data_IF_379118587122
#
_entry.id   IF_379118587122
#
_cell.length_a   1.000
_cell.length_b   1.000
_cell.length_c   1.000
_cell.angle_alpha   90.00
_cell.angle_beta   90.00
_cell.angle_gamma   90.00
#
_symmetry.space_group_name_H-M   'P 1'
#
loop_
_entity.id
_entity.type
_entity.pdbx_description
1 polymer ?
#
# COMPACT_ATOMS: atom_id res chain seq x y z
N UNK A 1 16.57 -9.15 -0.67
CA UNK A 1 15.45 -8.30 -0.74
C UNK A 1 15.00 -8.09 0.64
N UNK A 2 15.07 -7.18 1.66
CA UNK A 2 14.73 -6.77 2.98
C UNK A 2 12.97 -6.81 3.16
N UNK A 3 12.73 -7.15 4.50
CA UNK A 3 11.20 -6.74 5.05
C UNK A 3 10.95 -5.47 4.71
N UNK A 4 11.78 -4.03 4.33
CA UNK A 4 11.41 -3.13 4.44
C UNK A 4 11.43 -3.24 2.71
N UNK A 5 11.99 -3.10 1.94
CA UNK A 5 12.05 -3.24 1.15
C UNK A 5 10.93 -3.95 -0.23
N UNK A 6 10.35 -4.94 0.52
CA UNK A 6 9.21 -5.79 -0.12
C UNK A 6 8.42 -4.86 0.76
N UNK A 7 8.16 -4.12 1.62
CA UNK A 7 7.16 -3.39 1.79
C UNK A 7 6.88 -1.41 1.23
N UNK A 8 7.87 -1.48 0.94
CA UNK A 8 7.58 -0.31 -0.04
C UNK A 8 7.46 -0.93 -1.58
N UNK A 9 7.75 -2.09 -2.10
CA UNK A 9 7.49 -2.39 -3.43
C UNK A 9 5.94 -2.69 -3.46
N UNK A 10 5.64 -3.59 -2.16
CA UNK A 10 3.91 -3.75 -2.29
C UNK A 10 3.01 -2.45 -2.04
N UNK A 11 3.46 -1.31 -1.36
CA UNK A 11 2.81 0.08 -1.21
C UNK A 11 2.78 0.75 -3.07
N UNK A 12 4.09 0.36 -4.10
CA UNK A 12 4.07 0.31 -4.88
C UNK A 12 2.79 -0.05 -5.70
N UNK A 13 2.77 -1.27 -5.93
CA UNK A 13 1.97 -2.08 -7.01
C UNK A 13 0.54 -1.95 -5.95
N UNK A 14 0.01 -1.66 -4.96
CA UNK A 14 -1.18 -0.91 -4.77
C UNK A 14 -1.23 0.07 -5.35
N UNK A 15 -0.88 1.33 -5.16
CA UNK A 15 -0.74 2.71 -5.83
C UNK A 15 -0.93 2.41 -7.38
N UNK A 16 0.16 1.38 -7.65
CA UNK A 16 -0.71 1.32 -9.37
C UNK A 16 -2.21 1.09 -9.65
N UNK A 17 -2.27 -0.14 -8.57
CA UNK A 17 -3.91 -0.93 -8.36
C UNK A 17 -4.68 0.23 -8.61
N UNK A 18 -4.64 1.12 -7.69
CA UNK A 18 -5.83 1.97 -6.90
C UNK A 18 -5.67 3.10 -8.17
N UNK A 19 -4.69 3.50 -8.97
CA UNK A 19 -4.53 4.15 -10.16
C UNK A 19 -5.70 3.34 -11.38
N UNK A 20 -5.54 2.06 -11.66
CA UNK A 20 -5.85 1.67 -12.76
C UNK A 20 -7.49 1.49 -12.28
N UNK A 21 -7.81 0.69 -10.94
CA UNK A 21 -9.34 0.98 -10.49
C UNK A 21 -9.90 2.37 -10.93
N UNK A 22 -9.34 3.66 -10.49
CA UNK A 22 -9.84 5.01 -10.94
C UNK A 22 -10.31 4.72 -12.08
N UNK A 23 -9.39 4.67 -12.75
CA UNK A 23 -9.60 4.80 -14.33
C UNK A 23 -10.31 3.58 -15.27
N UNK A 24 -10.79 2.53 -14.29
CA UNK A 24 -10.95 1.57 -15.05
C UNK A 24 -12.89 1.38 -14.57
N UNK A 25 -13.52 0.92 -15.77
CA UNK A 25 -14.92 0.25 -15.11
C UNK A 25 -15.00 -1.10 -14.92
N UNK A 26 -14.33 -1.86 -14.70
CA UNK A 26 -13.97 -3.25 -14.52
C UNK A 26 -14.14 -3.30 -12.93
N UNK A 27 -14.79 -4.22 -12.70
CA UNK A 27 -14.76 -5.17 -11.39
C UNK A 27 -14.07 -5.23 -10.49
N UNK A 28 -13.29 -6.31 -12.21
CA UNK A 28 -12.15 -6.99 -11.36
C UNK A 28 -10.86 -6.24 -11.20
N UNK A 29 -10.98 -4.41 -11.67
CA UNK A 29 -9.64 -3.69 -11.27
C UNK A 29 -9.90 -3.31 -10.09
N UNK A 30 -11.05 -3.14 -9.30
CA UNK A 30 -11.70 -2.52 -7.73
C UNK A 30 -11.06 -3.77 -6.93
N UNK A 31 -11.44 -5.41 -7.69
CA UNK A 31 -11.34 -6.18 -6.24
C UNK A 31 -9.45 -6.33 -6.37
N UNK A 32 -8.95 -5.99 -7.34
CA UNK A 32 -7.48 -6.34 -7.50
C UNK A 32 -6.54 -4.95 -7.04
N UNK A 33 -7.26 -4.05 -6.67
CA UNK A 33 -7.14 -2.35 -5.86
C UNK A 33 -7.25 -2.74 -4.11
N UNK A 34 -8.31 -3.63 -3.98
CA UNK A 34 -8.69 -4.37 -2.44
C UNK A 34 -7.80 -4.91 -1.96
N UNK A 35 -7.08 -5.84 -3.08
CA UNK A 35 -6.19 -7.10 -2.69
C UNK A 35 -4.60 -6.69 -2.37
N UNK A 36 -4.20 -5.65 -3.46
CA UNK A 36 -2.97 -5.03 -3.29
C UNK A 36 -2.90 -4.24 -1.97
N UNK A 37 -3.74 -3.31 -1.61
CA UNK A 37 -3.76 -2.49 -0.61
C UNK A 37 -3.71 -3.76 0.56
N UNK A 38 -4.40 -4.44 1.17
CA UNK A 38 -4.64 -5.14 2.07
C UNK A 38 -2.76 -5.58 2.18
N UNK A 39 -2.32 -6.34 0.77
CA UNK A 39 -0.86 -6.79 0.85
C UNK A 39 -0.30 -6.27 1.31
N UNK A 40 0.06 -5.03 0.83
CA UNK A 40 0.74 -3.90 1.27
C UNK A 40 0.26 -3.42 2.58
N UNK A 41 -0.25 -2.91 3.35
CA UNK A 41 -0.57 -3.09 4.84
C UNK A 41 0.10 -3.87 5.32
N UNK A 42 -0.16 -5.24 4.89
CA UNK A 42 0.30 -6.28 5.47
C UNK A 42 2.30 -6.46 5.92
N UNK A 43 2.45 -5.85 4.71
CA UNK A 43 4.24 -5.67 4.23
C UNK A 43 4.69 -5.44 5.69
N UNK A 44 3.79 -3.24 4.81
CA UNK A 44 4.31 -2.70 5.92
C UNK A 44 4.14 -2.48 7.49
N UNK A 45 3.72 -3.13 8.21
CA UNK A 45 3.05 -3.68 9.41
C UNK A 45 3.98 -4.53 9.65
N UNK A 46 4.70 -5.25 9.34
CA UNK A 46 5.89 -6.57 9.20
C UNK A 46 7.15 -6.03 9.16
N UNK A 47 7.19 -5.13 8.12
CA UNK A 47 8.37 -4.47 8.53
C UNK A 47 8.67 -3.28 9.46
N UNK A 48 7.64 -2.69 9.76
CA UNK A 48 7.61 -1.91 11.21
C UNK A 48 7.92 -2.12 12.51
N UNK A 49 8.13 -3.72 12.43
CA UNK A 49 8.22 -4.37 13.70
C UNK A 49 9.48 -4.81 13.62
N UNK A 50 10.33 -5.22 12.15
CA UNK A 50 11.60 -5.75 11.75
C UNK A 50 12.47 -4.50 11.66
N UNK A 51 12.40 -3.19 11.30
CA UNK A 51 12.99 -1.91 11.53
C UNK A 51 13.54 -0.89 12.67
N UNK A 52 14.56 -1.64 13.89
CA UNK A 52 14.84 -1.52 14.97
C UNK A 52 16.06 -0.67 14.81
N UNK A 53 15.97 0.48 15.69
CA UNK A 53 17.18 1.44 14.96
C UNK A 53 17.83 1.77 13.79
N UNK A 54 16.81 1.94 12.75
CA UNK A 54 17.31 2.43 11.53
C UNK A 54 16.20 3.48 11.75
N UNK A 55 16.58 4.76 11.84
CA UNK A 55 15.87 5.98 11.88
C UNK A 55 15.31 6.49 10.45
N UNK A 56 15.85 5.96 9.34
CA UNK A 56 15.25 6.52 8.40
C UNK A 56 14.27 5.74 7.66
N UNK A 57 14.82 4.08 7.69
CA UNK A 57 13.60 2.93 7.41
C UNK A 57 12.29 3.04 8.05
N UNK A 58 12.37 3.51 9.57
CA UNK A 58 11.39 3.83 10.19
C UNK A 58 10.46 5.05 9.75
N UNK A 59 10.98 6.75 9.16
CA UNK A 59 10.48 7.46 8.85
C UNK A 59 9.69 7.18 7.53
N UNK A 60 10.51 6.40 6.43
CA UNK A 60 9.93 6.05 5.10
C UNK A 60 8.83 4.77 5.69
N UNK A 61 8.54 4.15 6.10
CA UNK A 61 7.71 3.57 6.80
C UNK A 61 6.23 3.91 6.99
N UNK A 62 6.73 4.68 8.07
CA UNK A 62 5.90 5.90 8.49
C UNK A 62 5.25 6.67 7.36
N UNK A 63 5.69 7.76 6.36
CA UNK A 63 5.30 7.66 5.11
C UNK A 63 4.37 7.09 4.37
N UNK A 64 4.74 5.85 3.96
CA UNK A 64 4.02 4.31 3.53
C UNK A 64 2.81 4.53 4.16
N UNK A 65 2.90 4.15 5.59
CA UNK A 65 1.24 4.23 6.11
C UNK A 65 0.63 5.09 6.15
N UNK A 66 0.64 6.25 5.67
CA UNK A 66 0.03 7.48 5.49
C UNK A 66 -0.24 7.83 4.13
N UNK A 67 0.61 6.76 2.71
CA UNK A 67 0.01 7.24 1.49
C UNK A 67 -0.49 5.71 1.61
N UNK A 68 -0.30 4.86 2.38
CA UNK A 68 -1.46 3.66 1.97
C UNK A 68 -3.20 4.09 2.74
N UNK A 69 -2.74 4.91 3.63
CA UNK A 69 -4.45 5.46 4.22
C UNK A 69 -4.83 6.26 2.97
N UNK A 70 -4.17 7.26 2.39
CA UNK A 70 -4.78 7.99 1.14
C UNK A 70 -5.30 7.03 0.26
N UNK A 71 -4.28 6.13 -0.43
CA UNK A 71 -5.06 4.99 -1.49
C UNK A 71 -6.37 4.31 -0.94
N UNK A 72 -6.28 3.79 0.21
CA UNK A 72 -7.64 3.35 1.00
C UNK A 72 -9.02 4.26 0.55
N UNK A 73 -8.52 5.84 1.07
CA UNK A 73 -9.78 6.96 1.00
C UNK A 73 -10.12 6.97 -0.49
N UNK A 74 -9.18 6.86 -1.44
CA UNK A 74 -9.14 6.97 -3.16
C UNK A 74 -9.89 5.72 -3.34
N UNK A 75 -9.83 4.85 -2.80
CA UNK A 75 -10.41 3.18 -2.97
C UNK A 75 -12.13 3.01 -2.73
N UNK A 76 -11.99 3.86 -1.69
CA UNK A 76 -13.31 3.82 -0.70
C UNK A 76 -14.34 4.97 -1.82
N UNK A 77 -14.11 5.67 -2.27
CA UNK A 77 -14.46 6.55 -3.64
C UNK A 77 -15.13 5.82 -4.66
N UNK A 78 -14.20 4.96 -4.71
CA UNK A 78 -14.94 4.14 -6.30
C UNK A 78 -16.10 2.91 -6.06
N UNK A 79 -16.58 2.92 -4.55
CA UNK A 79 -17.91 1.76 -4.54
C UNK A 79 -19.13 3.03 -4.07
N UNK A 80 -18.89 4.55 -3.60
CA UNK A 80 -19.86 5.25 -3.43
C UNK A 80 -20.53 5.72 -4.80
#
# INVERSE_FOLDING_TARGET
MSGFEKALEAVHQAEESVYHAQASTEIGDRQKSVLHLQIAKEKVHQAQKEVEGDVDAQHRLHQAVEHLRHLEEAQQALED
#
